data_IF_771364069644
#
_entry.id   IF_771364069644
#
_cell.length_a   1.000
_cell.length_b   1.000
_cell.length_c   1.000
_cell.angle_alpha   90.00
_cell.angle_beta   90.00
_cell.angle_gamma   90.00
#
_symmetry.space_group_name_H-M   'P 1'
#
loop_
_entity.id
_entity.type
_entity.pdbx_description
1 polymer ?
#
# COMPACT_ATOMS: atom_id res chain seq x y z
N UNK A 1 9.99 18.69 -11.66
CA UNK A 1 10.27 18.12 -10.55
C UNK A 1 11.70 18.11 -10.63
N UNK A 2 12.72 19.09 -9.59
CA UNK A 2 13.93 18.78 -9.68
C UNK A 2 14.59 17.99 -8.94
N UNK A 3 15.29 17.67 -8.83
CA UNK A 3 15.89 16.37 -7.57
C UNK A 3 16.11 16.77 -6.54
N UNK A 4 15.77 17.77 -6.02
CA UNK A 4 15.43 18.33 -4.85
C UNK A 4 14.21 18.16 -4.07
N UNK A 5 13.29 18.43 -5.10
CA UNK A 5 11.85 17.91 -4.80
C UNK A 5 11.60 16.50 -4.05
N UNK A 6 12.61 15.82 -5.13
CA UNK A 6 12.28 14.24 -4.75
C UNK A 6 13.22 13.99 -3.48
N UNK A 7 14.15 14.67 -2.76
CA UNK A 7 14.67 14.59 -1.50
C UNK A 7 14.60 15.04 -0.83
N UNK A 8 13.67 16.29 -0.79
CA UNK A 8 12.90 16.91 0.45
C UNK A 8 11.83 16.67 0.78
N UNK A 9 11.25 16.20 -0.14
CA UNK A 9 9.36 15.54 0.16
C UNK A 9 9.75 14.23 -0.15
N UNK A 10 10.29 13.51 -0.83
CA UNK A 10 10.03 11.85 -0.81
C UNK A 10 10.32 11.10 0.17
N UNK A 11 11.28 11.42 1.13
CA UNK A 11 11.61 10.21 2.22
C UNK A 11 10.15 10.72 3.00
N UNK A 12 9.93 11.45 3.28
CA UNK A 12 8.05 12.07 3.96
C UNK A 12 7.55 11.10 3.49
N UNK A 13 7.12 11.51 2.44
CA UNK A 13 6.02 10.78 1.46
C UNK A 13 6.18 9.18 1.62
N UNK A 14 7.28 8.81 1.28
CA UNK A 14 7.59 6.98 1.35
C UNK A 14 7.27 6.78 2.82
N UNK A 15 7.80 7.61 4.22
CA UNK A 15 7.48 7.01 5.68
C UNK A 15 6.06 6.69 5.78
N UNK A 16 5.19 7.98 5.61
CA UNK A 16 3.95 8.20 5.31
C UNK A 16 2.99 7.28 4.62
N UNK A 17 3.17 6.62 3.03
CA UNK A 17 2.88 5.53 2.73
C UNK A 17 3.19 4.32 3.68
N UNK A 18 4.54 3.81 3.59
CA UNK A 18 5.01 2.85 4.46
C UNK A 18 4.38 2.38 5.70
N UNK A 19 3.39 3.55 6.82
CA UNK A 19 3.08 3.57 7.62
C UNK A 19 1.47 2.74 7.29
N UNK A 20 0.91 3.35 6.11
CA UNK A 20 -0.83 3.27 6.00
C UNK A 20 -0.60 1.67 5.42
N UNK A 21 0.60 1.46 4.79
CA UNK A 21 0.88 0.30 4.43
C UNK A 21 0.76 -0.75 5.31
N UNK A 22 1.62 -1.12 6.69
CA UNK A 22 1.77 -1.43 7.45
C UNK A 22 0.81 -1.93 8.57
N UNK A 23 0.13 -0.78 8.63
CA UNK A 23 -1.88 -0.62 8.92
C UNK A 23 -2.49 -1.77 8.32
N UNK A 24 -2.63 -1.36 6.94
CA UNK A 24 -3.44 -2.21 5.95
C UNK A 24 -3.59 -3.40 5.74
N UNK A 25 -1.85 -3.54 5.77
CA UNK A 25 -1.10 -5.35 5.45
C UNK A 25 -1.75 -6.08 6.93
N UNK A 26 -1.73 -5.39 8.64
CA UNK A 26 -1.97 -6.26 9.72
C UNK A 26 -3.30 -6.44 9.68
N UNK A 27 -3.90 -5.19 9.68
CA UNK A 27 -5.47 -5.93 9.27
C UNK A 27 -5.83 -7.15 8.09
N UNK A 28 -5.26 -7.10 6.41
CA UNK A 28 -5.10 -7.78 5.81
C UNK A 28 -4.76 -9.09 6.33
N UNK A 29 -3.98 -9.07 7.12
CA UNK A 29 -3.34 -10.52 7.83
C UNK A 29 -4.29 -11.02 8.24
N UNK A 30 -4.90 -10.24 9.26
CA UNK A 30 -6.04 -10.74 10.31
C UNK A 30 -7.19 -11.32 9.62
N UNK A 31 -7.49 -10.45 8.56
CA UNK A 31 -9.18 -10.66 7.77
C UNK A 31 -8.82 -12.21 7.53
N UNK A 32 -7.54 -12.22 6.92
CA UNK A 32 -7.20 -13.48 5.86
C UNK A 32 -6.70 -15.10 6.69
N UNK A 33 -6.81 -14.47 8.18
CA UNK A 33 -6.19 -15.82 8.76
C UNK A 33 -7.44 -16.31 9.92
N UNK A 34 -8.34 -15.02 10.05
CA UNK A 34 -9.32 -15.41 10.23
C UNK A 34 -11.03 -16.12 9.42
N UNK A 35 -10.86 -16.02 7.90
CA UNK A 35 -11.27 -16.57 6.84
C UNK A 35 -10.64 -17.50 6.04
N UNK A 36 -9.64 -17.84 6.27
CA UNK A 36 -8.87 -19.02 5.65
C UNK A 36 -8.94 -18.79 3.69
N UNK A 37 -8.52 -17.08 3.25
CA UNK A 37 -9.06 -17.13 2.15
C UNK A 37 -8.27 -17.08 0.73
N UNK A 38 -8.53 -18.34 0.15
CA UNK A 38 -8.06 -18.75 -1.09
C UNK A 38 -7.95 -18.04 -1.96
N UNK A 39 -8.15 -16.48 -1.91
CA UNK A 39 -7.87 -14.88 -2.46
C UNK A 39 -6.72 -13.99 -1.87
N UNK A 40 -5.88 -14.97 -1.01
CA UNK A 40 -4.86 -13.81 -0.51
C UNK A 40 -4.79 -12.72 -0.60
N UNK A 41 -4.31 -13.17 -2.00
CA UNK A 41 -3.58 -12.39 -2.91
C UNK A 41 -4.08 -11.07 -3.25
N UNK A 42 -5.54 -10.75 -3.67
CA UNK A 42 -6.58 -9.61 -4.10
C UNK A 42 -6.68 -9.37 -2.56
N UNK A 43 -7.02 -9.82 -1.49
CA UNK A 43 -7.13 -9.27 -0.15
C UNK A 43 -6.00 -8.23 -0.06
N UNK A 44 -4.54 -8.58 -0.20
CA UNK A 44 -3.50 -7.61 0.08
C UNK A 44 -3.72 -6.68 -1.13
N UNK A 45 -3.80 -7.02 -2.64
CA UNK A 45 -3.89 -5.91 -3.56
C UNK A 45 -4.75 -4.88 -3.17
N UNK A 46 -6.31 -5.16 -2.59
CA UNK A 46 -7.44 -4.41 -2.33
C UNK A 46 -6.82 -3.66 -1.25
N UNK A 47 -5.87 -4.16 -0.24
CA UNK A 47 -5.77 -3.34 0.67
C UNK A 47 -4.50 -2.62 0.62
N UNK A 48 -3.35 -3.02 0.02
CA UNK A 48 -2.33 -1.93 -0.67
C UNK A 48 -3.24 -0.54 -1.40
N UNK A 49 -4.27 -0.85 -2.60
CA UNK A 49 -4.99 0.43 -3.28
C UNK A 49 -5.81 1.24 -2.07
N UNK A 50 -6.29 0.31 -1.15
CA UNK A 50 -7.30 1.49 -0.29
C UNK A 50 -5.86 2.06 0.67
N UNK A 51 -5.00 1.95 1.09
CA UNK A 51 -3.52 2.25 1.61
C UNK A 51 -3.42 3.58 1.31
N UNK A 52 -2.76 2.99 0.01
CA UNK A 52 -2.31 4.33 -0.77
C UNK A 52 -3.06 5.93 -1.09
N UNK A 53 -4.52 5.11 -1.76
CA UNK A 53 -5.69 6.23 -1.67
C UNK A 53 -5.95 6.77 -0.61
N UNK A 54 -5.90 6.08 0.50
CA UNK A 54 -6.46 6.49 1.85
C UNK A 54 -5.25 7.99 2.14
N UNK A 55 -3.77 7.70 2.35
CA UNK A 55 -2.48 8.40 2.63
C UNK A 55 -3.33 9.69 1.32
N UNK A 56 -3.41 9.47 -0.04
CA UNK A 56 -3.25 10.58 -1.00
C UNK A 56 -4.65 11.53 -0.14
N UNK A 57 -5.90 10.80 0.27
CA UNK A 57 -7.08 11.57 0.77
C UNK A 57 -6.99 12.03 2.08
N UNK A 58 -6.13 12.19 3.06
CA UNK A 58 -5.78 12.50 4.16
C UNK A 58 -4.83 13.46 3.75
N UNK A 59 -3.75 13.43 2.84
CA UNK A 59 -2.97 14.47 2.86
C UNK A 59 -3.94 15.60 1.83
N UNK A 60 -5.17 15.67 1.49
CA UNK A 60 -5.58 16.51 0.39
C UNK A 60 -6.28 16.79 1.57
N UNK A 61 -7.10 16.25 2.98
CA UNK A 61 -7.40 16.93 4.07
C UNK A 61 -7.10 17.47 4.90
N UNK A 62 -5.85 17.32 5.00
CA UNK A 62 -5.27 17.89 6.36
C UNK A 62 -4.70 18.85 5.53
N UNK A 63 -3.35 18.92 3.93
CA UNK A 63 -2.67 19.97 3.89
C UNK A 63 -3.27 20.80 2.96
N UNK A 64 -4.50 20.84 2.66
CA UNK A 64 -5.52 21.50 1.94
C UNK A 64 -4.38 21.74 0.09
N UNK A 65 -3.52 21.20 -0.09
CA UNK A 65 -3.02 21.29 -1.23
C UNK A 65 -2.51 19.99 -1.57
N UNK A 66 -2.83 19.83 -2.72
CA UNK A 66 -2.21 18.52 -3.66
C UNK A 66 -0.70 18.54 -3.10
N UNK A 67 -0.06 17.60 -2.44
CA UNK A 67 1.37 18.12 -2.10
C UNK A 67 1.94 17.26 -3.42
N UNK A 68 1.30 16.15 -4.16
CA UNK A 68 2.34 15.47 -5.01
C UNK A 68 1.20 15.90 -6.31
N UNK A 69 2.29 16.67 -6.82
CA UNK A 69 1.69 17.29 -8.30
C UNK A 69 1.19 16.23 -9.63
N UNK A 70 1.51 14.99 -9.35
CA UNK A 70 1.12 14.31 -10.31
C UNK A 70 -0.25 13.23 -10.07
N UNK A 71 -0.84 13.24 -8.58
CA UNK A 71 -1.76 13.49 -7.96
C UNK A 71 -3.47 14.51 -8.60
N UNK A 72 -3.13 15.40 -8.29
CA UNK A 72 -3.80 16.57 -9.17
C UNK A 72 -4.97 16.33 -10.01
N UNK A 73 -4.49 14.97 -11.02
CA UNK A 73 -5.75 14.69 -11.80
C UNK A 73 -6.41 13.39 -11.16
N UNK A 74 -7.95 12.99 -11.35
CA UNK A 74 -8.58 11.68 -11.40
C UNK A 74 -7.47 10.70 -11.67
N UNK A 75 -7.01 10.43 -12.64
CA UNK A 75 -5.52 9.83 -13.80
C UNK A 75 -4.57 9.34 -12.72
N UNK A 76 -4.05 10.52 -11.83
CA UNK A 76 -2.65 10.11 -11.15
C UNK A 76 -2.95 9.69 -9.98
N UNK A 77 -4.22 9.83 -8.99
CA UNK A 77 -4.50 8.99 -7.96
C UNK A 77 -4.67 7.66 -8.13
N UNK A 78 -5.69 7.42 -9.48
CA UNK A 78 -5.67 5.90 -10.15
C UNK A 78 -4.72 5.32 -9.54
N UNK A 79 -3.36 5.82 -10.80
CA UNK A 79 -2.22 5.70 -11.12
C UNK A 79 -1.44 4.95 -9.60
N UNK A 80 -1.48 5.70 -8.74
CA UNK A 80 -1.17 5.84 -7.60
C UNK A 80 -1.71 4.40 -6.45
N UNK A 81 -2.92 4.40 -6.71
CA UNK A 81 -4.02 3.35 -5.91
C UNK A 81 -3.56 2.07 -6.58
N UNK A 82 -3.10 2.31 -7.83
CA UNK A 82 -2.87 0.70 -8.65
C UNK A 82 -1.25 0.46 -8.28
N UNK A 83 -0.49 1.26 -8.13
CA UNK A 83 0.87 1.04 -7.70
C UNK A 83 1.08 -0.03 -6.00
N UNK A 84 -0.43 1.16 -5.26
CA UNK A 84 -0.81 0.67 -4.14
C UNK A 84 -0.75 -0.52 -4.26
N UNK A 85 -1.82 -1.19 -5.07
CA UNK A 85 -2.80 -2.97 -5.56
C UNK A 85 -1.02 -3.46 -5.69
N UNK A 86 -0.27 -3.05 -6.36
CA UNK A 86 1.03 -3.98 -6.69
C UNK A 86 2.22 -4.13 -5.54
N UNK A 87 2.34 -3.34 -5.21
CA UNK A 87 2.51 -3.54 -3.91
C UNK A 87 2.18 -4.79 -2.70
N UNK A 88 0.74 -4.48 -3.11
CA UNK A 88 0.09 -5.26 -1.99
C UNK A 88 0.55 -7.22 -2.24
N UNK A 89 0.09 -6.75 -3.63
CA UNK A 89 0.32 -8.21 -4.49
C UNK A 89 1.57 -8.84 -3.88
N UNK A 90 2.35 -8.08 -4.24
CA UNK A 90 4.07 -8.42 -4.45
C UNK A 90 3.88 -8.85 -2.70
N UNK A 91 3.63 -8.00 -1.90
CA UNK A 91 3.24 -8.94 -0.35
C UNK A 91 2.95 -9.76 -0.26
N UNK A 92 1.93 -10.01 -1.10
CA UNK A 92 1.12 -11.06 -0.77
C UNK A 92 2.00 -12.55 -1.45
N UNK A 93 2.78 -12.76 -2.31
CA UNK A 93 3.33 -13.44 -2.88
C UNK A 93 4.77 -13.90 -2.04
N UNK A 94 5.17 -12.94 -1.54
CA UNK A 94 6.21 -13.17 -0.63
C UNK A 94 6.00 -13.63 0.57
N UNK A 95 5.45 -12.70 0.98
CA UNK A 95 4.66 -13.91 2.39
C UNK A 95 3.65 -15.12 2.63
N UNK A 96 3.68 -15.39 1.55
CA UNK A 96 3.14 -16.77 1.08
C UNK A 96 3.98 -18.31 0.66
N UNK A 97 5.41 -17.57 0.74
CA UNK A 97 6.61 -18.74 0.84
C UNK A 97 6.76 -19.29 2.17
N UNK A 98 6.64 -18.83 3.02
CA UNK A 98 6.44 -19.31 4.28
C UNK A 98 5.35 -20.42 4.70
N UNK A 99 5.60 -22.04 4.14
CA UNK A 99 4.73 -22.61 4.36
C UNK A 99 5.66 -23.16 5.56
N UNK A 100 4.83 -23.46 6.52
CA UNK A 100 5.52 -24.53 7.50
C UNK A 100 6.42 -25.62 6.84
N UNK A 101 7.68 -25.81 7.57
CA UNK A 101 8.31 -26.72 7.49
C UNK A 101 7.61 -27.83 7.70
N UNK A 102 7.35 -28.77 6.56
CA UNK A 102 6.81 -30.30 6.84
C UNK A 102 7.98 -30.82 7.27
N UNK A 103 7.86 -31.09 8.61
CA UNK A 103 8.28 -32.21 9.70
C UNK A 103 7.92 -33.21 9.21
N UNK A 104 9.71 -34.03 8.58
CA UNK A 104 9.86 -34.92 7.98
C UNK A 104 9.42 -35.66 9.46
N UNK A 105 8.31 -36.73 9.32
CA UNK A 105 8.19 -37.67 10.25
C UNK A 105 7.71 -37.73 11.60
#
# INVERSE_FOLDING_TARGET
MTFDDIAGMGPLYAVIVAVAFLIAFLVAAWLVRWRASRRRATVYALAGAAAVLMTLLLMRATFDITAIAGTRTLAGVLVQGLMGAVGGYVFARLSGSRGPARSPI
#
